data_IF_605927356222
#
_entry.id   IF_605927356222
#
_cell.length_a   1.000
_cell.length_b   1.000
_cell.length_c   1.000
_cell.angle_alpha   90.00
_cell.angle_beta   90.00
_cell.angle_gamma   90.00
#
_symmetry.space_group_name_H-M   'P 1'
#
loop_
_entity.id
_entity.type
_entity.pdbx_description
1 polymer ?
#
# COMPACT_ATOMS: atom_id res chain seq x y z
N UNK A 1 -5.42 -24.67 9.23
CA UNK A 1 -4.32 -25.33 9.86
C UNK A 1 -3.27 -24.78 9.39
N UNK A 2 -1.96 -24.33 10.36
CA UNK A 2 -0.82 -22.86 10.25
C UNK A 2 0.12 -24.08 9.14
N UNK A 3 0.77 -23.47 8.61
CA UNK A 3 1.80 -24.31 8.04
C UNK A 3 3.19 -23.86 8.36
N UNK A 4 4.36 -24.84 8.71
CA UNK A 4 5.74 -23.89 9.42
C UNK A 4 6.51 -23.58 8.27
N UNK A 5 7.25 -22.62 8.45
CA UNK A 5 8.16 -22.12 7.52
C UNK A 5 9.45 -21.77 8.16
N UNK A 6 10.47 -22.23 7.29
CA UNK A 6 11.66 -21.87 7.92
C UNK A 6 12.43 -20.56 7.09
N UNK A 7 12.59 -20.17 8.48
CA UNK A 7 13.04 -18.43 8.04
C UNK A 7 14.54 -18.38 8.68
N UNK A 8 15.60 -17.94 7.43
CA UNK A 8 17.02 -17.54 7.98
C UNK A 8 17.30 -16.41 7.67
N UNK A 9 17.40 -15.57 8.77
CA UNK A 9 17.12 -14.22 9.03
C UNK A 9 18.85 -13.86 8.81
N UNK A 10 19.00 -12.32 7.76
CA UNK A 10 20.79 -11.93 8.04
C UNK A 10 20.56 -11.08 9.12
N UNK A 11 21.72 -10.29 9.21
CA UNK A 11 22.12 -9.50 10.60
C UNK A 11 21.17 -8.53 10.60
N UNK A 12 20.93 -8.20 9.75
CA UNK A 12 19.62 -6.63 9.76
C UNK A 12 18.28 -7.15 10.45
N UNK A 13 18.01 -7.95 10.09
CA UNK A 13 16.36 -9.05 10.25
C UNK A 13 17.05 -9.29 11.78
N UNK A 14 17.82 -9.70 11.42
CA UNK A 14 18.24 -10.49 13.27
C UNK A 14 17.73 -9.07 14.35
N UNK A 15 18.24 -7.83 14.10
CA UNK A 15 18.84 -6.71 14.88
C UNK A 15 16.88 -6.49 15.05
N UNK A 16 16.54 -6.56 13.70
CA UNK A 16 15.01 -6.13 13.78
C UNK A 16 14.15 -7.01 14.93
N UNK A 17 14.44 -8.13 14.67
CA UNK A 17 13.78 -9.46 15.64
C UNK A 17 13.73 -8.77 17.33
N UNK A 18 15.43 -8.64 17.47
CA UNK A 18 15.73 -8.64 18.51
C UNK A 18 15.27 -6.77 19.31
N UNK A 19 15.22 -6.22 18.41
CA UNK A 19 14.37 -4.75 18.81
C UNK A 19 12.73 -5.34 19.35
N UNK A 20 12.04 -5.67 18.07
CA UNK A 20 10.81 -6.06 18.17
C UNK A 20 10.30 -7.05 19.16
N UNK A 21 11.44 -7.48 19.90
CA UNK A 21 10.99 -8.96 21.21
C UNK A 21 11.63 -8.60 22.37
N UNK A 22 12.08 -7.13 22.43
CA UNK A 22 12.53 -6.75 24.06
C UNK A 22 11.75 -6.33 24.72
N UNK A 23 10.50 -6.43 24.45
CA UNK A 23 9.37 -6.21 25.62
C UNK A 23 8.65 -7.94 26.06
N UNK A 24 9.32 -8.80 25.51
CA UNK A 24 9.26 -10.05 25.74
C UNK A 24 7.46 -10.68 24.70
N UNK A 25 7.45 -10.13 23.70
CA UNK A 25 6.31 -10.45 22.26
C UNK A 25 7.21 -11.73 21.47
N UNK A 26 6.53 -12.86 21.71
CA UNK A 26 6.97 -13.56 20.85
C UNK A 26 7.61 -13.61 19.59
N UNK A 27 8.47 -13.87 18.90
CA UNK A 27 8.97 -14.21 17.30
C UNK A 27 7.84 -14.37 16.44
N UNK A 28 7.20 -15.25 16.79
CA UNK A 28 6.36 -16.03 15.36
C UNK A 28 4.84 -14.80 15.72
N UNK A 29 4.64 -13.99 16.44
CA UNK A 29 3.65 -13.08 16.31
C UNK A 29 4.56 -11.76 15.99
N UNK A 30 5.46 -10.80 15.83
CA UNK A 30 6.33 -10.26 15.16
C UNK A 30 6.32 -10.74 14.04
N UNK A 31 6.89 -11.66 13.71
CA UNK A 31 6.63 -11.78 12.41
C UNK A 31 5.58 -12.20 11.54
N UNK A 32 4.81 -12.36 12.04
CA UNK A 32 3.26 -12.27 11.41
C UNK A 32 2.70 -11.06 11.26
N UNK A 33 2.73 -9.78 12.53
CA UNK A 33 2.19 -8.65 12.03
C UNK A 33 3.16 -8.02 11.28
N UNK A 34 4.46 -8.45 11.21
CA UNK A 34 5.53 -7.42 10.06
C UNK A 34 5.01 -7.78 8.61
N UNK A 35 4.58 -9.30 8.56
CA UNK A 35 4.40 -9.80 6.93
C UNK A 35 2.91 -9.13 6.98
N UNK A 36 1.97 -9.21 7.77
CA UNK A 36 0.93 -8.80 7.30
C UNK A 36 0.61 -6.77 7.18
N UNK A 37 1.69 -6.44 7.83
CA UNK A 37 1.98 -5.25 7.64
C UNK A 37 2.24 -4.98 5.99
N UNK A 38 3.74 -5.56 5.62
CA UNK A 38 4.47 -5.90 4.31
C UNK A 38 2.98 -5.57 3.49
N UNK A 39 2.11 -6.81 3.47
CA UNK A 39 1.47 -6.99 2.60
C UNK A 39 0.68 -6.14 2.43
N UNK A 40 0.16 -5.25 3.36
CA UNK A 40 -1.31 -4.40 3.72
C UNK A 40 -0.39 -3.27 2.90
N UNK A 41 1.14 -2.50 2.94
CA UNK A 41 1.84 -1.85 2.44
C UNK A 41 1.92 -2.03 1.23
N UNK A 42 2.13 -3.08 0.84
CA UNK A 42 2.43 -3.66 -0.70
C UNK A 42 1.27 -3.38 -1.48
N UNK A 43 0.29 -3.51 -1.57
CA UNK A 43 -1.59 -4.06 -1.68
C UNK A 43 -1.99 -2.41 -1.99
N UNK A 44 -1.23 -1.22 -0.49
CA UNK A 44 -1.73 -0.21 -0.93
C UNK A 44 -0.92 0.79 -2.16
N UNK A 45 0.58 0.03 -1.91
CA UNK A 45 1.31 0.89 -3.17
C UNK A 45 0.68 0.55 -4.56
N UNK A 46 0.66 -0.95 -4.95
CA UNK A 46 -0.09 -1.37 -6.24
C UNK A 46 -1.28 -0.40 -6.28
N UNK A 47 -2.59 -0.48 -5.69
CA UNK A 47 -3.71 0.13 -6.10
C UNK A 47 -3.13 1.92 -6.31
N UNK A 48 -2.67 2.38 -5.32
CA UNK A 48 -2.07 3.91 -5.85
C UNK A 48 -1.00 3.83 -7.06
N UNK A 49 -0.14 3.19 -7.34
CA UNK A 49 0.13 2.90 -9.04
C UNK A 49 -0.76 3.03 -9.92
N UNK A 50 -1.96 2.32 -9.86
CA UNK A 50 -3.00 1.79 -10.75
C UNK A 50 -3.74 3.12 -11.06
N UNK A 51 -3.96 3.50 -9.79
CA UNK A 51 -4.63 5.24 -9.19
C UNK A 51 -3.95 6.11 -10.48
N UNK A 52 -2.50 5.95 -10.04
CA UNK A 52 -2.29 7.07 -10.74
C UNK A 52 -1.98 7.41 -12.33
N UNK A 53 -1.75 5.77 -12.81
CA UNK A 53 -1.67 5.51 -14.10
C UNK A 53 -3.60 5.98 -14.67
N UNK A 54 -4.31 6.01 -14.12
CA UNK A 54 -5.56 6.06 -14.28
C UNK A 54 -6.16 7.36 -14.36
N UNK A 55 -5.49 8.16 -13.54
CA UNK A 55 -5.63 9.63 -13.53
C UNK A 55 -4.91 10.37 -14.43
N UNK A 56 -3.66 9.59 -14.91
CA UNK A 56 -2.94 10.05 -16.20
C UNK A 56 -3.76 10.30 -17.63
N UNK A 57 -4.77 9.23 -17.73
CA UNK A 57 -5.41 8.54 -18.86
C UNK A 57 -5.61 10.61 -19.54
N UNK A 58 -5.51 10.37 -20.70
CA UNK A 58 -5.67 11.41 -21.24
C UNK A 58 -7.04 11.87 -21.84
N UNK A 59 -7.49 11.20 -22.71
CA UNK A 59 -9.29 11.21 -22.79
C UNK A 59 -10.05 11.37 -21.42
N UNK A 60 -10.02 10.94 -20.52
CA UNK A 60 -10.45 11.28 -19.51
C UNK A 60 -10.57 12.95 -18.55
N UNK A 61 -9.12 13.17 -19.09
CA UNK A 61 -8.49 14.77 -18.49
C UNK A 61 -9.43 15.49 -19.85
N UNK A 62 -9.08 15.44 -20.49
CA UNK A 62 -10.47 15.79 -21.70
C UNK A 62 -11.84 15.94 -21.55
N UNK A 63 -12.16 14.67 -21.26
CA UNK A 63 -13.72 15.23 -20.74
C UNK A 63 -14.09 15.47 -19.95
N UNK A 64 -13.52 15.68 -18.59
CA UNK A 64 -13.35 16.27 -17.61
C UNK A 64 -13.35 17.64 -17.55
N UNK A 65 -12.29 18.27 -18.55
CA UNK A 65 -12.65 19.59 -19.25
C UNK A 65 -13.38 19.97 -19.59
N UNK A 66 -14.00 19.20 -20.98
CA UNK A 66 -14.81 19.45 -21.10
C UNK A 66 -16.12 19.44 -20.21
N UNK A 67 -16.62 18.78 -19.79
CA UNK A 67 -17.66 19.28 -18.67
C UNK A 67 -17.42 20.26 -17.71
N UNK A 68 -16.67 20.05 -17.57
CA UNK A 68 -16.54 21.83 -16.37
C UNK A 68 -16.82 23.11 -17.29
N UNK A 69 -16.34 23.06 -18.44
CA UNK A 69 -16.29 24.01 -19.30
C UNK A 69 -18.04 24.26 -19.73
N UNK A 70 -18.66 23.05 -19.59
CA UNK A 70 -20.36 23.24 -19.74
C UNK A 70 -20.86 23.09 -19.03
N UNK A 71 -20.35 23.01 -17.45
CA UNK A 71 -21.06 23.38 -16.27
C UNK A 71 -20.73 24.87 -15.70
N UNK A 72 -19.70 25.18 -16.49
CA UNK A 72 -19.67 27.02 -16.01
C UNK A 72 -20.66 27.33 -16.95
N UNK A 73 -20.57 27.23 -18.22
CA UNK A 73 -21.66 27.79 -19.22
C UNK A 73 -23.32 27.88 -18.47
N UNK A 74 -23.45 26.60 -18.05
CA UNK A 74 -24.87 26.07 -17.44
C UNK A 74 -25.24 27.21 -16.30
N UNK A 75 -23.88 27.61 -15.44
CA UNK A 75 -23.34 28.45 -14.24
C UNK A 75 -23.56 30.08 -14.43
N UNK A 76 -23.90 30.61 -15.61
CA UNK A 76 -23.43 31.91 -16.11
C UNK A 76 -24.78 32.10 -16.92
N UNK A 77 -25.73 31.45 -16.72
CA UNK A 77 -27.10 31.80 -17.06
C UNK A 77 -27.91 31.78 -16.37
#
# INVERSE_FOLDING_TARGET
MAATITFRPDDEARLAIDELTADGTPVSKVVRDALVEAAARHAKSRVRAEVEALAADPVDRTEAAQVLRDMELLRAW
#
